data_IF_426847240136
#
_entry.id   IF_426847240136
#
_cell.length_a   1.000
_cell.length_b   1.000
_cell.length_c   1.000
_cell.angle_alpha   90.00
_cell.angle_beta   90.00
_cell.angle_gamma   90.00
#
_symmetry.space_group_name_H-M   'P 1'
#
loop_
_entity.id
_entity.type
_entity.pdbx_description
1 polymer ?
#
# COMPACT_ATOMS: atom_id res chain seq x y z
N UNK A 1 40.32 -28.81 30.34
CA UNK A 1 39.10 -28.36 30.42
C UNK A 1 38.33 -27.24 30.62
N UNK A 2 37.66 -26.64 29.79
CA UNK A 2 36.92 -25.23 29.81
C UNK A 2 36.19 -25.26 31.20
N UNK A 3 36.57 -23.77 32.02
CA UNK A 3 35.63 -23.81 33.63
C UNK A 3 33.93 -23.07 33.20
N UNK A 4 33.38 -24.28 33.81
CA UNK A 4 31.70 -23.93 34.04
C UNK A 4 31.80 -22.33 33.88
N UNK A 5 32.44 -21.51 34.85
CA UNK A 5 31.79 -20.17 34.94
C UNK A 5 32.43 -19.52 33.42
N UNK A 6 33.16 -20.15 32.15
CA UNK A 6 33.01 -19.07 31.40
C UNK A 6 32.15 -19.47 30.31
N UNK A 7 31.03 -20.31 30.45
CA UNK A 7 29.65 -21.01 29.82
C UNK A 7 29.13 -20.39 30.36
N UNK A 8 28.76 -20.01 31.39
CA UNK A 8 27.58 -19.53 32.14
C UNK A 8 27.97 -17.35 31.81
N UNK A 9 29.11 -16.88 31.59
CA UNK A 9 29.39 -15.83 30.97
C UNK A 9 28.85 -15.76 30.17
N UNK A 10 28.86 -16.50 29.57
CA UNK A 10 28.45 -16.56 27.81
C UNK A 10 27.49 -16.67 26.95
N UNK A 11 26.49 -17.46 28.28
CA UNK A 11 24.97 -17.21 28.58
C UNK A 11 24.50 -15.92 28.47
N UNK A 12 24.91 -15.63 29.42
CA UNK A 12 24.59 -14.23 30.18
C UNK A 12 24.23 -13.04 29.12
N UNK A 13 25.72 -12.63 28.56
CA UNK A 13 25.79 -12.17 27.71
C UNK A 13 25.23 -11.71 26.06
N UNK A 14 24.78 -13.63 25.83
CA UNK A 14 23.85 -13.73 24.91
C UNK A 14 22.80 -13.19 25.19
N UNK A 15 22.02 -13.40 26.01
CA UNK A 15 20.47 -13.18 26.67
C UNK A 15 20.38 -11.98 27.00
N UNK A 16 21.11 -11.46 27.40
CA UNK A 16 21.23 -9.50 27.09
C UNK A 16 21.49 -8.99 26.41
N UNK A 17 21.95 -9.01 24.96
CA UNK A 17 22.09 -8.48 23.85
C UNK A 17 20.76 -8.93 23.15
N UNK A 18 20.18 -10.21 23.04
CA UNK A 18 19.36 -10.18 22.60
C UNK A 18 17.81 -9.63 23.06
N UNK A 19 18.02 -9.29 24.47
CA UNK A 19 16.55 -8.76 25.07
C UNK A 19 16.29 -6.95 24.64
N UNK A 20 17.79 -6.77 24.70
CA UNK A 20 18.29 -5.29 23.84
C UNK A 20 17.67 -4.73 22.20
N UNK A 21 17.36 -5.72 21.81
CA UNK A 21 16.94 -5.36 20.43
C UNK A 21 15.55 -5.43 20.56
N UNK A 22 14.78 -6.65 21.07
CA UNK A 22 13.33 -6.49 21.91
C UNK A 22 12.68 -5.15 22.06
N UNK A 23 13.39 -4.42 22.73
CA UNK A 23 13.47 -3.48 22.98
C UNK A 23 13.01 -2.06 22.04
N UNK A 24 13.76 -2.41 21.56
CA UNK A 24 13.44 -1.03 20.09
C UNK A 24 12.64 -1.45 18.85
N UNK A 25 11.99 -3.05 19.07
CA UNK A 25 11.11 -3.28 17.89
C UNK A 25 9.25 -2.56 18.76
N UNK A 26 9.80 -2.81 20.12
CA UNK A 26 8.47 -2.22 20.66
C UNK A 26 8.07 -1.02 20.80
N UNK A 27 9.13 0.05 20.97
CA UNK A 27 9.25 1.58 20.64
C UNK A 27 8.66 2.11 19.74
N UNK A 28 8.98 1.58 18.09
CA UNK A 28 8.33 1.73 17.38
C UNK A 28 6.83 1.88 16.74
N UNK A 29 5.88 0.73 17.36
CA UNK A 29 4.80 0.44 17.12
C UNK A 29 3.86 1.89 17.96
N UNK A 30 3.97 2.27 18.63
CA UNK A 30 3.98 3.63 20.04
C UNK A 30 3.36 5.09 19.61
N UNK A 31 3.43 5.56 18.35
CA UNK A 31 3.91 6.78 17.91
C UNK A 31 3.44 6.77 16.45
N UNK A 32 2.49 6.53 15.58
CA UNK A 32 2.09 6.81 14.48
C UNK A 32 0.80 7.48 14.95
N UNK A 33 1.09 9.30 14.62
CA UNK A 33 0.24 9.99 14.94
C UNK A 33 -0.72 9.93 13.73
N UNK A 34 -2.23 9.39 14.03
CA UNK A 34 -2.96 9.07 13.00
C UNK A 34 -3.60 10.38 12.31
N UNK A 35 -3.08 11.56 11.43
CA UNK A 35 -3.11 12.62 10.84
C UNK A 35 -4.41 12.39 10.32
N UNK A 36 -5.70 13.67 11.28
CA UNK A 36 -6.82 13.70 11.02
C UNK A 36 -6.98 14.32 9.83
N UNK A 37 -6.80 13.43 8.88
CA UNK A 37 -6.98 14.24 7.37
C UNK A 37 -8.63 14.20 7.25
N UNK A 38 -9.25 15.44 7.11
CA UNK A 38 -10.40 15.31 7.19
C UNK A 38 -11.43 14.54 6.18
N UNK A 39 -12.14 13.58 6.74
CA UNK A 39 -12.69 12.24 5.78
C UNK A 39 -13.81 13.02 5.48
N UNK A 40 -14.40 13.72 4.48
CA UNK A 40 -15.58 13.95 4.43
C UNK A 40 -16.44 12.45 4.14
N UNK A 41 -17.65 12.05 5.10
CA UNK A 41 -17.88 10.90 4.70
C UNK A 41 -19.34 11.63 3.69
N UNK A 42 -19.58 11.08 3.02
CA UNK A 42 -21.04 11.01 2.24
C UNK A 42 -21.82 9.77 2.66
N UNK A 43 -22.40 10.49 3.30
CA UNK A 43 -23.88 9.25 3.87
C UNK A 43 -24.95 9.10 2.71
N UNK A 44 -24.67 7.93 1.95
CA UNK A 44 -26.08 7.60 0.78
C UNK A 44 -26.60 6.83 1.87
N UNK A 45 -27.95 7.12 1.43
CA UNK A 45 -28.96 6.23 2.78
C UNK A 45 -29.64 5.06 1.05
N UNK A 46 -29.55 4.30 1.17
CA UNK A 46 -30.35 3.30 0.39
C UNK A 46 -32.04 3.02 0.98
N UNK A 47 -33.00 2.39 -0.44
CA UNK A 47 -34.06 2.53 -0.04
C UNK A 47 -34.11 1.38 1.20
N UNK A 48 -33.66 0.85 1.85
CA UNK A 48 -34.04 -0.04 2.95
C UNK A 48 -33.17 0.64 4.32
N UNK A 49 -32.61 1.75 3.89
CA UNK A 49 -32.55 2.02 5.46
C UNK A 49 -31.28 1.98 6.05
N UNK A 50 -30.29 1.28 4.85
CA UNK A 50 -28.89 0.75 5.38
C UNK A 50 -27.97 1.79 5.09
N UNK A 51 -27.60 2.21 5.92
CA UNK A 51 -26.65 3.35 5.90
C UNK A 51 -25.02 3.17 5.44
N UNK A 52 -24.98 2.90 4.30
CA UNK A 52 -23.48 2.36 4.11
C UNK A 52 -22.76 3.69 3.91
N UNK A 53 -21.60 4.01 4.74
CA UNK A 53 -20.97 4.75 4.85
C UNK A 53 -19.14 4.74 3.50
N UNK A 54 -19.56 5.15 2.81
CA UNK A 54 -19.36 5.23 1.27
C UNK A 54 -17.83 6.39 1.73
N UNK A 55 -16.96 5.44 2.16
CA UNK A 55 -15.33 6.54 2.03
C UNK A 55 -15.09 6.41 0.77
N UNK A 56 -15.92 8.14 0.11
CA UNK A 56 -15.82 8.12 -1.31
C UNK A 56 -14.24 8.82 -1.32
N UNK A 57 -13.19 8.49 -1.14
CA UNK A 57 -11.55 9.06 -1.23
C UNK A 57 -12.04 9.58 -2.92
N UNK A 58 -12.06 10.66 -3.03
CA UNK A 58 -11.51 11.44 -4.60
C UNK A 58 -10.33 11.12 -4.84
N UNK A 59 -9.80 9.83 -5.06
CA UNK A 59 -8.54 9.17 -5.29
C UNK A 59 -9.03 8.01 -6.00
N UNK A 60 -8.17 8.39 -7.15
CA UNK A 60 -8.32 7.28 -8.48
C UNK A 60 -7.11 6.29 -8.51
N UNK A 61 -6.92 5.12 -8.47
CA UNK A 61 -5.42 5.12 -8.80
C UNK A 61 -5.64 4.00 -10.13
N UNK A 62 -4.69 4.35 -11.16
CA UNK A 62 -4.51 3.93 -12.88
C UNK A 62 -3.15 2.81 -12.83
N UNK A 63 -3.32 2.31 -13.36
CA UNK A 63 -1.86 1.79 -14.13
C UNK A 63 -1.93 1.86 -15.65
N UNK A 64 -0.92 1.59 -15.78
CA UNK A 64 -0.60 1.59 -17.37
C UNK A 64 -1.20 0.39 -18.27
N UNK A 65 -2.25 0.82 -18.97
CA UNK A 65 -1.99 -0.90 -20.21
C UNK A 65 -1.09 -0.65 -21.16
N UNK A 66 -0.54 -2.17 -21.46
CA UNK A 66 0.68 -2.29 -22.44
C UNK A 66 -0.55 -2.70 -23.59
N UNK A 67 -0.70 -1.57 -24.20
CA UNK A 67 -1.44 -2.37 -25.86
C UNK A 67 0.16 -3.21 -27.01
N UNK A 68 -0.30 -4.17 -27.39
CA UNK A 68 0.55 -4.59 -28.61
C UNK A 68 1.33 -3.55 -29.07
N UNK A 69 3.07 -3.69 -29.19
CA UNK A 69 3.70 -2.91 -29.84
C UNK A 69 3.74 -2.69 -30.81
N UNK A 70 2.91 -3.57 -31.69
CA UNK A 70 2.63 -3.73 -33.17
C UNK A 70 1.19 -2.61 -33.20
N UNK A 71 0.80 -2.04 -32.58
CA UNK A 71 -0.91 -1.20 -32.44
C UNK A 71 0.02 -0.05 -32.97
N UNK A 72 -0.66 0.67 -34.06
CA UNK A 72 0.11 1.62 -34.61
C UNK A 72 -0.30 2.48 -33.99
N UNK A 73 -0.84 2.99 -33.11
CA UNK A 73 -1.70 4.14 -32.52
C UNK A 73 -0.92 3.98 -31.01
N UNK A 74 -0.35 4.92 -30.63
CA UNK A 74 0.31 5.53 -28.93
C UNK A 74 -0.89 5.26 -28.27
N UNK A 75 -1.91 4.84 -28.43
CA UNK A 75 -2.72 5.18 -27.03
C UNK A 75 -2.20 4.73 -25.98
N UNK A 76 -1.65 5.38 -24.94
CA UNK A 76 -0.86 4.90 -23.70
C UNK A 76 -2.05 5.37 -22.99
N UNK A 77 -2.55 3.98 -22.87
CA UNK A 77 -3.89 4.00 -21.99
C UNK A 77 -3.68 3.69 -20.41
N UNK A 78 -4.04 4.76 -19.93
CA UNK A 78 -4.45 4.27 -17.99
C UNK A 78 -5.56 3.74 -17.65
N UNK A 79 -5.23 2.65 -17.38
CA UNK A 79 -6.55 1.71 -16.82
C UNK A 79 -6.86 2.49 -15.19
N UNK A 80 -7.90 2.02 -14.75
CA UNK A 80 -8.51 2.48 -13.40
C UNK A 80 -8.51 1.14 -12.91
N UNK A 81 -7.87 1.09 -11.80
CA UNK A 81 -8.19 -0.28 -10.79
C UNK A 81 -9.61 -0.07 -10.50
N UNK A 82 -10.04 -1.23 -10.37
CA UNK A 82 -11.78 -1.64 -9.84
C UNK A 82 -11.77 -0.71 -8.31
N UNK A 83 -12.98 -0.37 -8.41
CA UNK A 83 -13.68 0.61 -6.97
C UNK A 83 -12.66 -0.50 -5.55
N UNK A 84 -12.68 -1.71 -5.37
CA UNK A 84 -12.25 -2.70 -4.14
C UNK A 84 -10.49 -2.72 -4.20
N UNK A 85 -9.80 -2.69 -5.47
CA UNK A 85 -8.76 -2.76 -5.72
C UNK A 85 -7.96 -1.42 -5.51
N UNK A 86 -9.28 0.01 -5.49
CA UNK A 86 -8.44 1.30 -5.28
C UNK A 86 -8.42 1.29 -4.01
N UNK A 87 -9.73 1.21 -3.48
CA UNK A 87 -9.84 0.83 -1.48
C UNK A 87 -7.94 0.24 -0.78
N UNK A 88 -8.09 -0.71 -1.37
CA UNK A 88 -7.21 -2.03 -1.15
C UNK A 88 -5.75 -0.81 -0.82
N UNK A 89 -5.13 -0.59 -2.15
CA UNK A 89 -4.22 0.27 -2.54
C UNK A 89 -3.76 1.62 -1.33
N UNK A 90 -5.13 2.49 -1.63
CA UNK A 90 -5.53 3.71 -1.15
C UNK A 90 -5.05 3.68 0.07
N UNK A 91 -5.81 2.44 1.14
CA UNK A 91 -5.62 2.33 2.34
C UNK A 91 -4.15 1.51 2.46
N UNK A 92 -3.46 0.90 1.87
CA UNK A 92 -2.17 0.35 2.15
C UNK A 92 -0.97 1.81 1.96
N UNK A 93 -1.11 2.53 0.70
CA UNK A 93 -0.49 3.88 0.73
C UNK A 93 -0.80 4.63 1.86
N UNK A 94 -1.88 4.95 1.90
CA UNK A 94 -1.84 5.78 3.88
C UNK A 94 -1.15 5.34 4.85
N UNK A 95 -1.21 3.88 4.82
CA UNK A 95 -0.53 3.42 5.91
C UNK A 95 1.12 2.90 5.39
N UNK A 96 1.48 3.66 4.66
CA UNK A 96 2.99 3.64 4.06
C UNK A 96 3.55 2.26 4.50
N UNK A 97 2.48 1.14 3.65
CA UNK A 97 2.84 -0.04 3.24
C UNK A 97 3.57 0.12 1.91
N UNK A 98 5.13 -1.20 1.94
CA UNK A 98 5.72 -0.95 0.60
C UNK A 98 4.85 -1.96 -0.46
N UNK A 99 4.37 -2.83 0.15
CA UNK A 99 3.83 -3.98 -1.01
C UNK A 99 1.88 -4.07 -0.89
N UNK A 100 1.47 -4.31 -1.67
CA UNK A 100 0.18 -4.25 -1.76
C UNK A 100 0.21 -5.68 -2.62
N UNK A 101 -0.50 -6.52 -2.00
CA UNK A 101 -1.31 -8.07 -2.47
C UNK A 101 -2.72 -7.63 -3.25
N UNK A 102 -3.04 -8.03 -4.27
CA UNK A 102 -4.30 -7.61 -5.01
C UNK A 102 -5.14 -9.37 -4.87
N UNK A 103 -6.09 -9.84 -4.04
CA UNK A 103 -6.42 -11.31 -3.98
C UNK A 103 -7.34 -11.72 -5.19
N UNK A 104 -7.18 -10.67 -5.44
CA UNK A 104 -8.21 -10.99 -6.74
C UNK A 104 -7.23 -11.52 -8.58
N UNK A 105 -6.07 -11.21 -7.88
CA UNK A 105 -4.81 -11.28 -9.14
C UNK A 105 -3.92 -11.55 -8.92
N UNK A 106 -2.65 -12.22 -9.78
CA UNK A 106 -1.56 -12.73 -9.47
C UNK A 106 -0.64 -11.30 -9.36
N UNK A 107 -1.02 -10.17 -9.19
CA UNK A 107 -0.30 -9.17 -9.08
C UNK A 107 0.11 -8.28 -7.68
N UNK A 108 1.17 -8.14 -7.29
CA UNK A 108 1.83 -7.29 -6.27
C UNK A 108 1.88 -5.80 -6.79
N UNK A 109 2.20 -4.46 -5.65
CA UNK A 109 2.14 -3.81 -6.48
C UNK A 109 3.14 -3.14 -5.26
N UNK A 110 3.95 -2.64 -5.65
CA UNK A 110 5.08 -1.82 -5.15
C UNK A 110 5.02 0.16 -4.92
N UNK A 111 4.50 0.20 -3.68
CA UNK A 111 4.15 1.85 -3.40
C UNK A 111 5.29 2.25 -3.43
N UNK A 112 6.63 2.16 -3.19
CA UNK A 112 7.23 3.03 -3.69
C UNK A 112 8.10 3.62 -4.84
N UNK A 113 7.87 1.86 -5.53
CA UNK A 113 8.44 2.40 -6.92
C UNK A 113 6.85 2.80 -7.80
N UNK A 114 6.23 2.71 -7.60
CA UNK A 114 4.91 2.76 -8.21
C UNK A 114 4.63 2.03 -9.72
N UNK A 115 5.13 0.58 -8.67
CA UNK A 115 4.97 -0.24 -10.28
C UNK A 115 4.05 -1.47 -9.83
N UNK A 116 3.38 -2.20 -10.90
CA UNK A 116 2.50 -3.19 -10.50
C UNK A 116 3.87 -4.07 -11.05
N UNK A 117 3.57 -5.73 -10.57
CA UNK A 117 4.57 -6.69 -10.57
C UNK A 117 3.67 -7.71 -10.64
N UNK A 118 3.97 -8.64 -11.80
CA UNK A 118 3.04 -9.87 -11.70
C UNK A 118 4.12 -11.01 -10.78
N UNK A 119 3.38 -11.31 -9.70
CA UNK A 119 4.01 -12.27 -8.62
C UNK A 119 4.54 -13.96 -9.59
N UNK A 120 4.01 -14.18 -11.28
CA UNK A 120 5.00 -15.28 -11.97
C UNK A 120 5.64 -14.68 -13.08
N UNK A 121 5.32 -13.39 -13.04
CA UNK A 121 6.27 -12.51 -14.61
C UNK A 121 6.83 -11.31 -13.75
N UNK A 122 8.14 -11.13 -13.49
CA UNK A 122 9.10 -9.73 -13.34
C UNK A 122 9.26 -8.81 -14.26
N UNK A 123 9.11 -9.64 -15.97
CA UNK A 123 9.89 -8.83 -16.70
C UNK A 123 8.83 -7.66 -16.64
N UNK A 124 7.01 -7.99 -16.71
CA UNK A 124 6.42 -6.92 -16.85
C UNK A 124 6.13 -5.96 -15.58
N UNK A 125 6.45 -4.98 -15.39
CA UNK A 125 6.07 -3.64 -14.27
C UNK A 125 5.64 -2.64 -14.90
N UNK A 126 4.07 -2.90 -15.37
CA UNK A 126 3.67 -1.63 -15.67
C UNK A 126 3.71 -0.62 -14.24
N UNK A 127 4.25 0.94 -14.85
CA UNK A 127 3.85 1.78 -14.05
C UNK A 127 2.15 2.10 -13.31
N UNK A 128 1.92 2.71 -12.04
CA UNK A 128 1.00 3.02 -11.20
C UNK A 128 0.82 4.54 -11.17
N UNK A 129 0.01 5.24 -11.24
CA UNK A 129 -0.10 6.14 -10.93
C UNK A 129 -1.64 6.55 -9.75
N UNK A 130 -1.39 7.44 -9.05
CA UNK A 130 -2.53 7.92 -7.82
C UNK A 130 -3.01 9.38 -8.63
N UNK A 131 -3.92 9.82 -8.29
CA UNK A 131 -4.70 11.08 -9.54
C UNK A 131 -6.50 11.28 -8.02
N UNK A 132 -6.13 13.03 -7.99
CA UNK A 132 -6.97 13.52 -7.13
C UNK A 132 -8.07 13.62 -8.44
N UNK A 133 -8.94 13.30 -7.57
CA UNK A 133 -10.47 13.29 -8.97
C UNK A 133 -10.71 15.02 -8.88
N UNK A 134 -10.66 15.83 -7.16
CA UNK A 134 -11.49 17.30 -7.29
C UNK A 134 -10.54 18.17 -8.75
N UNK A 135 -9.27 17.69 -8.36
CA UNK A 135 -8.46 18.84 -9.17
C UNK A 135 -8.46 18.44 -10.76
N UNK A 136 -9.27 17.43 -11.05
CA UNK A 136 -10.29 17.51 -12.50
C UNK A 136 -11.00 18.42 -12.96
N UNK A 137 -11.75 18.48 -12.17
CA UNK A 137 -12.87 19.62 -12.06
C UNK A 137 -13.35 20.70 -12.41
N UNK A 138 -11.85 21.54 -12.42
CA UNK A 138 -11.92 23.11 -12.54
C UNK A 138 -10.94 23.20 -14.04
N UNK A 139 -11.44 23.47 -15.19
CA UNK A 139 -10.55 23.93 -16.42
C UNK A 139 -10.85 25.44 -15.74
N UNK A 140 -10.27 26.72 -15.15
CA UNK A 140 -10.65 27.82 -15.37
C UNK A 140 -9.91 28.02 -16.69
N UNK A 141 -11.00 28.33 -17.05
CA UNK A 141 -10.88 29.41 -18.96
C UNK A 141 -11.23 30.49 -18.32
#
# INVERSE_FOLDING_TARGET
>A
MPSIAVEIIAYIHYYFIMSSQLCRLIACIKTQPFSSEKTEVHVKKDSNGTTTTILSTHIQWYWKSRRDPWASIDVNEWEPYSDDQNRIIEKAFRNNAEYVNLKESDYIIDLKRLIQMNARDSTKQPPIKRVNLEDQSHPTN
#
